data_IF_491911025044
#
_entry.id   IF_491911025044
#
_cell.length_a   1.000
_cell.length_b   1.000
_cell.length_c   1.000
_cell.angle_alpha   90.00
_cell.angle_beta   90.00
_cell.angle_gamma   90.00
#
_symmetry.space_group_name_H-M   'P 1'
#
loop_
_entity.id
_entity.type
_entity.pdbx_description
1 polymer ?
#
# COMPACT_ATOMS: atom_id res chain seq x y z
N UNK A 1 -83.37 3.00 -20.14
CA UNK A 1 -82.27 3.63 -20.97
C UNK A 1 -80.96 2.94 -20.29
N UNK A 2 -81.01 1.85 -20.22
CA UNK A 2 -80.30 0.72 -21.23
C UNK A 2 -79.07 0.98 -22.08
N UNK A 3 -77.66 0.77 -21.58
CA UNK A 3 -77.51 -0.29 -21.69
C UNK A 3 -75.75 -1.05 -21.03
N UNK A 4 -75.67 -2.10 -20.98
CA UNK A 4 -74.41 -2.49 -20.61
C UNK A 4 -73.52 -3.52 -21.57
N UNK A 5 -71.75 -2.81 -21.64
CA UNK A 5 -70.94 -3.25 -21.86
C UNK A 5 -69.67 -3.90 -21.45
N UNK A 6 -69.27 -5.38 -21.39
CA UNK A 6 -68.37 -5.52 -20.85
C UNK A 6 -66.71 -5.22 -21.96
N UNK A 7 -65.88 -4.98 -21.62
CA UNK A 7 -64.86 -5.49 -22.38
C UNK A 7 -63.54 -5.93 -21.34
N UNK A 8 -63.33 -7.07 -21.89
CA UNK A 8 -61.72 -7.61 -20.97
C UNK A 8 -60.60 -7.15 -21.56
N UNK A 9 -59.58 -6.20 -20.70
CA UNK A 9 -58.51 -6.43 -21.13
C UNK A 9 -57.31 -6.44 -19.85
N UNK A 10 -56.83 -7.52 -19.98
CA UNK A 10 -55.52 -8.29 -18.64
C UNK A 10 -54.77 -7.24 -19.17
N UNK A 11 -53.78 -6.60 -18.45
CA UNK A 11 -52.29 -5.59 -18.45
C UNK A 11 -51.81 -6.55 -17.08
N UNK A 12 -50.83 -7.20 -17.83
CA UNK A 12 -49.95 -7.64 -16.61
C UNK A 12 -49.01 -6.71 -16.49
N UNK A 13 -48.46 -5.96 -15.39
CA UNK A 13 -47.28 -5.70 -15.48
C UNK A 13 -46.49 -5.44 -13.86
N UNK A 14 -45.91 -6.76 -13.53
CA UNK A 14 -44.45 -6.92 -14.39
C UNK A 14 -43.65 -5.87 -12.79
N UNK A 15 -43.25 -6.76 -11.91
CA UNK A 15 -42.47 -6.12 -10.86
C UNK A 15 -40.85 -5.70 -11.36
N UNK A 16 -40.83 -4.86 -10.97
CA UNK A 16 -39.04 -4.55 -11.68
C UNK A 16 -37.86 -4.98 -10.72
N UNK A 17 -38.20 -6.43 -9.98
CA UNK A 17 -36.91 -7.33 -9.87
C UNK A 17 -35.92 -7.07 -10.80
N UNK A 18 -34.31 -6.04 -10.33
CA UNK A 18 -33.27 -6.30 -10.64
C UNK A 18 -32.13 -7.30 -10.55
N UNK A 19 -32.05 -8.20 -11.61
CA UNK A 19 -31.64 -9.67 -11.70
C UNK A 19 -30.19 -9.32 -11.39
N UNK A 20 -29.79 -9.77 -9.93
CA UNK A 20 -28.61 -10.66 -9.37
C UNK A 20 -29.04 -11.85 -10.44
N UNK A 21 -27.73 -12.50 -11.27
CA UNK A 21 -27.61 -13.47 -12.00
C UNK A 21 -26.29 -13.26 -12.16
N UNK A 22 -24.59 -14.10 -11.72
CA UNK A 22 -25.15 -15.39 -11.83
C UNK A 22 -23.76 -15.99 -10.72
N UNK A 23 -24.65 -16.15 -9.56
CA UNK A 23 -24.04 -17.64 -9.23
C UNK A 23 -24.42 -18.85 -9.34
N UNK A 24 -23.62 -20.10 -9.35
CA UNK A 24 -24.34 -21.60 -9.66
C UNK A 24 -24.90 -21.65 -8.38
N UNK A 25 -26.08 -22.55 -8.82
CA UNK A 25 -27.17 -23.12 -7.62
C UNK A 25 -26.30 -24.20 -6.58
N UNK A 26 -26.79 -23.99 -5.64
CA UNK A 26 -26.82 -24.49 -4.03
C UNK A 26 -25.51 -25.78 -4.08
N UNK A 27 -24.25 -24.96 -3.60
CA UNK A 27 -23.89 -25.83 -2.36
C UNK A 27 -24.47 -25.41 -1.14
N UNK A 28 -24.91 -25.81 -0.08
CA UNK A 28 -25.37 -25.03 1.28
C UNK A 28 -24.16 -25.63 1.81
N UNK A 29 -23.32 -24.64 1.93
CA UNK A 29 -22.10 -24.54 2.82
C UNK A 29 -22.55 -24.45 4.34
N UNK A 30 -22.77 -25.29 5.17
CA UNK A 30 -22.93 -25.08 6.41
C UNK A 30 -21.41 -23.85 6.58
N UNK A 31 -22.21 -23.25 7.46
CA UNK A 31 -21.24 -21.42 8.01
C UNK A 31 -19.69 -22.49 8.85
N UNK A 32 -19.99 -23.32 9.19
CA UNK A 32 -18.47 -23.98 9.83
C UNK A 32 -17.93 -24.68 9.13
N UNK A 33 -18.15 -25.33 7.69
CA UNK A 33 -17.41 -25.68 7.00
C UNK A 33 -17.07 -23.85 6.37
N UNK A 34 -17.68 -23.39 5.97
CA UNK A 34 -17.58 -22.00 4.79
C UNK A 34 -16.28 -21.62 5.46
N UNK A 35 -16.16 -21.19 7.25
CA UNK A 35 -15.05 -20.88 8.01
C UNK A 35 -14.13 -21.71 7.63
N UNK A 36 -14.12 -22.75 8.13
CA UNK A 36 -12.72 -24.28 7.50
C UNK A 36 -12.09 -23.98 6.51
N UNK A 37 -12.97 -23.87 5.36
CA UNK A 37 -12.93 -23.43 3.98
C UNK A 37 -12.08 -22.12 3.32
N UNK A 38 -12.39 -20.72 4.23
CA UNK A 38 -11.67 -19.98 4.23
C UNK A 38 -10.60 -19.80 4.77
N UNK A 39 -10.54 -20.12 6.24
CA UNK A 39 -9.45 -20.31 6.81
C UNK A 39 -7.90 -21.03 6.38
N UNK A 40 -8.45 -22.54 6.23
CA UNK A 40 -7.18 -23.15 5.50
C UNK A 40 -6.72 -22.67 4.21
N UNK A 41 -7.43 -21.74 3.43
CA UNK A 41 -7.55 -20.44 2.09
C UNK A 41 -6.77 -19.11 2.39
N UNK A 42 -6.37 -19.21 4.00
CA UNK A 42 -5.68 -17.76 4.78
C UNK A 42 -6.50 -17.10 4.67
N UNK A 43 -7.73 -16.91 4.90
CA UNK A 43 -8.53 -15.74 4.73
C UNK A 43 -9.21 -16.30 6.35
N UNK A 44 -9.17 -15.26 7.30
CA UNK A 44 -9.96 -15.24 8.52
C UNK A 44 -11.34 -14.78 8.66
N UNK A 45 -12.62 -14.80 8.65
CA UNK A 45 -13.62 -14.46 8.73
C UNK A 45 -14.25 -13.94 10.02
N UNK A 46 -14.63 -13.18 9.82
CA UNK A 46 -15.72 -12.47 11.06
C UNK A 46 -17.08 -13.32 11.21
N UNK A 47 -17.70 -12.45 12.10
CA UNK A 47 -19.08 -13.65 12.49
C UNK A 47 -19.91 -13.87 11.07
N UNK A 48 -19.75 -15.15 10.44
CA UNK A 48 -20.66 -15.74 9.27
C UNK A 48 -21.87 -15.58 9.82
N UNK A 49 -22.96 -14.60 9.74
CA UNK A 49 -24.56 -14.40 9.62
C UNK A 49 -25.25 -14.86 8.42
N UNK A 50 -26.33 -15.03 8.40
CA UNK A 50 -27.17 -15.05 7.24
C UNK A 50 -26.97 -13.91 6.55
N UNK A 51 -26.48 -12.22 6.69
CA UNK A 51 -26.38 -11.57 5.70
C UNK A 51 -25.25 -11.19 5.40
N UNK A 52 -23.96 -11.76 6.11
CA UNK A 52 -22.59 -11.63 5.29
C UNK A 52 -22.61 -13.37 4.53
N UNK A 53 -22.84 -14.26 4.73
CA UNK A 53 -23.09 -15.79 4.59
C UNK A 53 -22.51 -15.55 2.99
N UNK A 54 -23.59 -15.26 2.41
CA UNK A 54 -23.23 -14.40 0.77
C UNK A 54 -21.64 -13.91 0.64
N UNK A 55 -21.54 -13.00 0.62
CA UNK A 55 -20.14 -12.09 0.87
C UNK A 55 -19.09 -12.77 0.99
N UNK A 56 -19.36 -13.97 2.07
CA UNK A 56 -18.17 -15.12 2.38
C UNK A 56 -18.11 -15.96 1.45
N UNK A 57 -19.60 -16.77 0.90
CA UNK A 57 -19.56 -17.54 -0.10
C UNK A 57 -18.56 -17.32 -1.57
N UNK A 58 -19.02 -15.92 -1.75
CA UNK A 58 -18.12 -15.17 -3.10
C UNK A 58 -16.42 -15.27 -2.76
N UNK A 59 -16.15 -14.98 -1.58
CA UNK A 59 -14.87 -14.64 -1.12
C UNK A 59 -13.91 -16.40 -1.30
N UNK A 60 -15.15 -17.34 -1.05
CA UNK A 60 -14.55 -18.97 -1.20
C UNK A 60 -14.31 -19.43 -2.61
N UNK A 61 -15.53 -19.00 -3.36
CA UNK A 61 -15.38 -19.26 -4.71
C UNK A 61 -14.41 -18.13 -5.65
N UNK A 62 -13.85 -17.18 -4.69
CA UNK A 62 -13.06 -16.42 -5.70
C UNK A 62 -11.45 -16.78 -5.33
N UNK A 63 -11.19 -17.53 -4.27
CA UNK A 63 -10.29 -18.02 -3.39
C UNK A 63 -9.96 -19.67 -3.94
N UNK A 64 -11.15 -20.71 -4.66
CA UNK A 64 -11.38 -21.89 -5.31
C UNK A 64 -11.02 -21.32 -6.89
N UNK A 65 -11.23 -20.09 -7.29
CA UNK A 65 -10.98 -19.37 -8.92
C UNK A 65 -9.96 -19.28 -9.05
N UNK A 66 -8.78 -18.55 -8.39
CA UNK A 66 -8.13 -17.97 -8.16
C UNK A 66 -7.10 -18.37 -6.83
N UNK A 67 -6.87 -20.04 -6.70
CA UNK A 67 -5.93 -20.73 -5.59
C UNK A 67 -5.08 -19.32 -6.00
N UNK A 68 -4.34 -18.98 -5.07
CA UNK A 68 -2.96 -18.09 -4.55
C UNK A 68 -2.10 -19.11 -5.45
N UNK A 69 -1.06 -18.19 -5.79
CA UNK A 69 0.02 -18.73 -6.29
C UNK A 69 0.76 -19.34 -5.07
N UNK A 70 0.62 -20.35 -4.23
CA UNK A 70 0.77 -20.89 -3.29
C UNK A 70 1.04 -22.24 -3.90
N UNK A 71 1.88 -22.60 -4.89
CA UNK A 71 2.39 -24.08 -4.97
C UNK A 71 3.81 -23.28 -6.43
N UNK A 72 4.29 -22.31 -5.76
CA UNK A 72 5.84 -22.52 -5.85
C UNK A 72 6.25 -22.56 -4.39
N UNK A 73 7.06 -23.82 -4.62
CA UNK A 73 8.40 -23.86 -3.20
C UNK A 73 8.35 -22.51 -2.82
N UNK A 74 8.38 -22.43 -1.77
CA UNK A 74 8.89 -20.94 -1.16
C UNK A 74 10.01 -20.93 -1.28
N UNK A 75 10.61 -19.75 -2.48
CA UNK A 75 11.52 -19.49 -3.12
C UNK A 75 12.39 -18.68 -1.58
N UNK A 76 13.13 -19.36 -1.39
CA UNK A 76 14.02 -18.68 0.40
C UNK A 76 13.79 -17.12 -0.38
N UNK A 77 12.71 -16.61 0.85
CA UNK A 77 12.99 -15.19 0.34
C UNK A 77 13.98 -14.65 1.08
N UNK A 78 15.16 -14.53 0.52
CA UNK A 78 16.22 -13.98 0.47
C UNK A 78 16.00 -12.90 2.25
N UNK A 79 16.25 -12.98 2.68
CA UNK A 79 16.23 -11.96 4.17
C UNK A 79 16.67 -10.79 3.42
N UNK A 80 15.80 -9.65 3.59
CA UNK A 80 16.19 -8.74 3.38
C UNK A 80 17.26 -8.05 4.09
N UNK A 81 18.74 -7.39 3.53
CA UNK A 81 19.43 -6.68 4.29
C UNK A 81 19.20 -5.34 4.02
N UNK A 82 18.95 -4.42 5.19
CA UNK A 82 19.14 -3.45 5.28
C UNK A 82 20.43 -2.61 5.56
N UNK A 83 20.62 -1.43 6.01
CA UNK A 83 21.93 -0.21 6.11
C UNK A 83 21.92 -0.71 7.44
N UNK A 84 22.97 -0.73 7.98
CA UNK A 84 23.43 -1.05 9.47
C UNK A 84 22.74 -0.40 10.54
N UNK A 85 22.82 0.42 10.31
CA UNK A 85 21.56 1.89 10.69
C UNK A 85 20.69 1.05 10.80
N UNK A 86 19.76 1.20 9.82
CA UNK A 86 18.35 0.16 10.20
C UNK A 86 18.54 -1.38 11.20
N UNK A 87 19.51 -1.97 10.66
CA UNK A 87 19.52 -3.31 10.95
C UNK A 87 19.60 -3.30 12.62
N UNK A 88 20.24 -1.92 13.05
CA UNK A 88 20.54 -1.86 14.65
C UNK A 88 19.19 -1.42 15.43
N UNK A 89 18.24 -1.22 14.41
CA UNK A 89 17.16 -1.00 15.32
C UNK A 89 16.12 -2.32 15.02
N UNK A 90 16.11 -3.25 14.55
CA UNK A 90 15.62 -4.48 14.26
C UNK A 90 16.24 -5.32 15.58
N UNK A 91 17.48 -4.94 15.63
CA UNK A 91 18.14 -6.08 17.24
C UNK A 91 17.73 -5.05 18.20
N UNK A 92 17.27 -3.71 18.43
CA UNK A 92 17.17 -3.23 19.74
C UNK A 92 15.57 -2.65 19.35
N UNK A 93 14.97 -3.25 20.49
CA UNK A 93 13.54 -2.76 20.68
C UNK A 93 13.30 -1.78 21.55
N UNK A 94 14.64 -1.22 22.06
CA UNK A 94 14.64 0.07 22.89
C UNK A 94 15.07 1.35 21.72
N UNK A 95 15.09 0.63 20.77
CA UNK A 95 15.89 2.02 19.57
C UNK A 95 14.56 3.66 19.69
N UNK A 96 13.78 3.21 19.73
CA UNK A 96 12.78 4.27 19.71
C UNK A 96 12.28 5.09 21.03
N UNK A 97 13.15 4.89 21.97
CA UNK A 97 12.98 5.34 23.19
C UNK A 97 13.59 6.87 23.55
N UNK A 98 14.78 6.92 22.55
CA UNK A 98 15.74 7.86 22.89
C UNK A 98 15.55 8.48 20.89
N UNK A 99 14.90 9.40 20.28
CA UNK A 99 15.06 9.18 19.04
C UNK A 99 15.76 11.10 19.06
N UNK A 100 16.02 11.68 20.25
CA UNK A 100 16.52 13.16 19.91
C UNK A 100 17.71 13.47 19.15
N UNK A 101 18.46 12.00 18.97
CA UNK A 101 19.56 12.61 17.57
C UNK A 101 19.26 12.25 16.16
N UNK A 102 17.98 11.31 16.02
CA UNK A 102 17.06 11.14 14.98
C UNK A 102 16.32 12.29 14.41
N UNK A 103 15.73 12.59 15.26
CA UNK A 103 14.63 14.03 15.07
C UNK A 103 15.64 15.68 15.15
N UNK A 104 17.29 15.81 15.40
CA UNK A 104 18.05 16.57 15.21
C UNK A 104 18.10 16.67 13.74
N UNK A 105 18.93 15.59 13.40
CA UNK A 105 18.79 15.21 11.81
C UNK A 105 17.35 16.13 10.62
N UNK A 106 16.36 15.18 11.28
CA UNK A 106 14.99 15.99 10.52
C UNK A 106 15.14 17.55 10.80
N UNK A 107 15.25 18.47 11.95
CA UNK A 107 14.93 19.57 12.05
C UNK A 107 15.87 20.47 11.35
N UNK A 108 17.44 19.67 11.46
CA UNK A 108 18.04 20.85 10.47
C UNK A 108 18.23 20.68 8.78
N UNK A 109 17.36 20.09 8.46
CA UNK A 109 17.35 19.52 7.06
C UNK A 109 15.75 20.60 6.73
N UNK A 110 14.60 20.23 7.49
CA UNK A 110 13.47 21.15 7.96
C UNK A 110 13.56 22.55 7.67
N UNK A 111 14.51 23.17 8.86
CA UNK A 111 15.00 24.31 9.07
C UNK A 111 15.95 25.16 7.60
N UNK A 112 16.44 24.39 7.19
CA UNK A 112 17.04 24.76 5.94
C UNK A 112 15.75 25.05 4.75
N UNK A 113 15.36 24.44 4.33
CA UNK A 113 14.20 24.05 3.81
C UNK A 113 12.83 24.68 3.81
N UNK A 114 12.59 25.16 4.81
CA UNK A 114 11.57 26.28 5.53
C UNK A 114 11.98 27.52 4.96
N UNK A 115 13.05 28.04 5.31
CA UNK A 115 13.58 29.47 4.35
C UNK A 115 14.85 29.33 3.71
N UNK A 116 15.09 28.59 2.31
CA UNK A 116 15.50 28.14 1.48
C UNK A 116 16.43 29.56 0.80
N UNK A 117 17.73 29.45 0.56
CA UNK A 117 18.40 30.95 0.58
C UNK A 117 18.01 31.12 -0.84
N UNK A 118 17.29 32.33 -1.11
CA UNK A 118 17.14 32.99 -2.58
C UNK A 118 17.95 33.37 -3.37
N UNK A 119 19.39 33.83 -3.33
CA UNK A 119 19.99 33.44 -3.78
C UNK A 119 20.64 32.31 -4.55
N UNK A 120 20.39 31.30 -4.10
CA UNK A 120 20.62 29.66 -4.22
C UNK A 120 19.52 29.72 -5.30
N UNK A 121 19.94 28.78 -6.79
CA UNK A 121 18.98 27.96 -7.63
C UNK A 121 18.77 27.13 -6.98
N UNK A 122 17.32 26.52 -6.42
CA UNK A 122 17.28 25.09 -6.24
C UNK A 122 16.57 24.19 -7.29
N UNK A 123 16.60 23.06 -7.44
CA UNK A 123 16.36 22.40 -8.60
C UNK A 123 14.67 22.24 -8.51
N UNK A 124 14.04 22.66 -9.55
CA UNK A 124 12.34 22.75 -9.22
C UNK A 124 11.92 23.49 -8.59
N UNK A 125 12.55 24.66 -8.16
CA UNK A 125 11.90 25.67 -7.40
C UNK A 125 11.85 25.67 -5.93
N UNK A 126 11.14 26.48 -5.57
CA UNK A 126 10.72 26.65 -3.83
C UNK A 126 9.46 26.69 -3.61
N UNK A 127 8.55 26.33 -4.58
CA UNK A 127 6.91 26.39 -4.22
C UNK A 127 7.03 24.72 -3.42
N UNK A 128 6.22 24.88 -1.97
CA UNK A 128 5.96 24.11 -1.06
C UNK A 128 4.80 22.94 -1.77
N UNK A 129 5.03 22.27 -2.91
CA UNK A 129 3.61 21.59 -3.50
C UNK A 129 4.13 20.20 -3.90
N UNK A 130 5.59 20.08 -3.66
CA UNK A 130 5.77 18.58 -3.30
C UNK A 130 5.92 17.77 -1.74
N UNK A 131 5.79 16.34 -2.10
CA UNK A 131 5.55 15.49 -0.90
C UNK A 131 6.38 14.11 -1.63
N UNK A 132 6.45 13.49 -0.54
CA UNK A 132 6.86 11.61 -0.56
C UNK A 132 5.90 10.79 -0.43
N UNK A 133 5.98 9.52 -0.83
CA UNK A 133 5.28 8.82 -0.64
C UNK A 133 5.61 7.44 -0.81
N UNK A 134 5.28 6.13 -0.20
CA UNK A 134 5.71 4.83 -0.14
C UNK A 134 4.47 3.95 -0.89
N UNK A 135 4.67 3.48 -1.55
CA UNK A 135 4.22 2.20 -2.03
C UNK A 135 4.38 0.96 -1.58
N UNK A 136 3.29 0.37 -0.45
CA UNK A 136 3.63 -0.91 0.21
C UNK A 136 2.77 -2.13 -0.10
N UNK A 137 3.05 -3.08 0.03
CA UNK A 137 2.44 -4.39 -0.32
C UNK A 137 1.52 -4.92 0.73
N UNK A 138 0.22 -5.07 0.43
CA UNK A 138 -0.95 -5.62 1.82
C UNK A 138 -1.29 -6.87 1.85
N UNK A 139 -0.07 -7.80 1.54
CA UNK A 139 0.30 -8.98 1.47
C UNK A 139 1.08 -9.07 2.82
N UNK A 140 1.92 -8.43 2.82
CA UNK A 140 2.52 -8.31 3.91
C UNK A 140 2.53 -7.64 5.35
N UNK A 141 1.54 -6.34 4.74
CA UNK A 141 1.37 -5.33 5.64
C UNK A 141 0.26 -6.14 6.89
N UNK A 142 -0.88 -6.94 6.14
CA UNK A 142 -1.78 -7.60 6.30
C UNK A 142 -2.77 -7.05 7.10
N UNK A 143 -3.02 -5.83 7.19
CA UNK A 143 -4.00 -4.74 8.08
C UNK A 143 -3.50 -4.59 9.02
N UNK A 144 -1.90 -4.31 9.27
CA UNK A 144 -1.07 -3.71 10.10
C UNK A 144 -1.44 -2.84 11.26
N UNK A 145 -2.18 -1.79 10.20
CA UNK A 145 -2.71 -1.32 11.36
C UNK A 145 -3.94 -1.43 12.57
N UNK A 146 -4.48 -2.43 11.92
CA UNK A 146 -5.81 -3.04 12.68
C UNK A 146 -4.73 -3.83 13.51
N UNK A 147 -3.84 -5.04 13.65
CA UNK A 147 -3.44 -5.65 14.22
C UNK A 147 -2.06 -5.11 15.31
N UNK A 148 -1.75 -4.14 15.20
CA UNK A 148 -0.25 -3.36 15.46
C UNK A 148 -0.65 -3.67 17.39
N UNK A 149 -1.75 -2.96 18.22
CA UNK A 149 -2.00 -3.31 19.37
C UNK A 149 -1.37 -4.66 20.15
N UNK A 150 -1.53 -5.64 19.34
CA UNK A 150 -1.13 -6.85 19.30
C UNK A 150 0.06 -7.94 19.11
N UNK A 151 0.79 -6.80 18.56
CA UNK A 151 2.58 -7.38 18.27
C UNK A 151 3.17 -6.69 19.04
N UNK A 152 4.58 -7.50 19.01
CA UNK A 152 5.25 -6.82 19.75
C UNK A 152 6.12 -5.27 18.65
N UNK A 153 6.57 -4.51 19.30
CA UNK A 153 6.66 -3.01 18.35
C UNK A 153 7.96 -3.34 17.24
N UNK A 154 8.82 -4.37 17.58
CA UNK A 154 9.67 -4.96 16.28
C UNK A 154 8.89 -5.66 15.39
N UNK A 155 7.85 -6.45 15.55
CA UNK A 155 7.63 -7.04 14.68
C UNK A 155 6.70 -6.26 14.28
N UNK A 156 6.11 -4.82 14.70
CA UNK A 156 4.95 -3.79 13.98
C UNK A 156 6.38 -3.20 12.77
N UNK A 157 7.30 -2.84 12.84
CA UNK A 157 8.40 -1.93 12.33
C UNK A 157 9.17 -3.26 11.38
N UNK A 158 8.86 -4.24 11.29
CA UNK A 158 9.83 -5.25 10.65
C UNK A 158 8.50 -5.76 9.72
N UNK A 159 7.58 -5.57 10.40
CA UNK A 159 6.19 -5.96 9.00
C UNK A 159 6.61 -4.35 7.81
N UNK A 160 6.14 -3.60 8.21
CA UNK A 160 6.41 -1.86 7.90
C UNK A 160 7.52 -2.02 6.84
N UNK A 161 8.31 -2.07 6.98
CA UNK A 161 9.93 -2.23 6.18
C UNK A 161 9.67 -3.37 5.40
N UNK A 162 9.42 -4.16 5.60
CA UNK A 162 8.93 -5.59 4.31
C UNK A 162 8.28 -5.40 3.59
N UNK A 163 7.30 -4.69 4.05
CA UNK A 163 6.16 -4.70 3.27
C UNK A 163 6.86 -3.10 2.25
N UNK A 164 7.36 -2.24 2.43
CA UNK A 164 7.55 -1.20 1.44
C UNK A 164 8.60 -1.71 0.20
N UNK A 165 8.01 -1.37 -1.14
CA UNK A 165 8.77 -1.74 -2.41
C UNK A 165 8.77 -0.76 -3.26
N UNK A 166 8.70 0.43 -2.86
CA UNK A 166 8.83 1.55 -3.47
C UNK A 166 8.92 2.92 -2.47
N UNK A 167 9.91 3.31 -2.85
CA UNK A 167 10.16 5.00 -2.27
C UNK A 167 9.85 6.44 -3.22
N UNK A 168 8.97 6.95 -3.47
CA UNK A 168 9.04 8.48 -4.41
C UNK A 168 8.84 9.85 -3.65
N UNK A 169 9.39 10.69 -4.76
CA UNK A 169 8.67 11.49 -4.73
C UNK A 169 7.83 12.77 -5.65
N UNK A 170 6.79 13.29 -4.98
CA UNK A 170 5.33 13.51 -5.85
C UNK A 170 5.31 14.73 -5.91
N UNK A 171 4.38 15.14 -6.99
CA UNK A 171 3.86 16.79 -6.70
C UNK A 171 2.22 16.42 -7.67
N UNK A 172 1.04 16.94 -7.27
CA UNK A 172 -0.41 16.23 -7.54
C UNK A 172 -0.39 14.56 -7.57
N UNK A 173 -0.86 14.56 -8.87
CA UNK A 173 -1.61 13.10 -9.01
C UNK A 173 -0.20 12.42 -9.24
N UNK A 174 1.03 12.23 -8.97
CA UNK A 174 1.89 11.87 -9.90
C UNK A 174 1.92 10.22 -9.13
N UNK A 175 1.83 10.05 -7.92
CA UNK A 175 1.80 8.72 -7.02
C UNK A 175 0.98 7.81 -7.88
N UNK A 176 -0.18 8.50 -8.35
CA UNK A 176 -1.28 7.86 -9.65
C UNK A 176 -0.74 7.13 -10.78
N UNK A 177 0.46 8.31 -11.38
CA UNK A 177 1.11 8.07 -12.72
C UNK A 177 1.33 6.54 -12.90
N UNK A 178 2.17 5.71 -11.89
CA UNK A 178 2.66 3.97 -12.00
C UNK A 178 1.16 3.04 -12.00
N UNK A 179 -0.03 3.65 -11.49
CA UNK A 179 -1.24 3.11 -10.85
C UNK A 179 -1.80 2.89 -12.18
N UNK A 180 -2.04 4.01 -12.66
CA UNK A 180 -2.54 4.37 -14.36
C UNK A 180 -1.79 3.91 -15.48
N UNK A 181 -0.46 3.80 -15.07
CA UNK A 181 -0.04 2.76 -15.85
C UNK A 181 0.10 1.13 -15.97
N UNK A 182 0.14 0.46 -14.77
CA UNK A 182 -0.83 -0.79 -14.24
C UNK A 182 -1.97 -0.85 -14.53
N UNK A 183 -2.94 0.03 -14.54
CA UNK A 183 -4.75 -0.34 -15.11
C UNK A 183 -4.38 -0.34 -16.34
N UNK A 184 -3.17 0.46 -16.86
CA UNK A 184 -3.18 0.07 -18.69
C UNK A 184 -3.23 -1.79 -18.82
N UNK A 185 -2.22 -2.29 -18.51
CA UNK A 185 -1.79 -3.44 -18.48
C UNK A 185 -2.77 -4.61 -17.92
N UNK A 186 -3.57 -4.39 -16.87
CA UNK A 186 -4.48 -4.52 -16.32
C UNK A 186 -5.45 -4.72 -17.25
N UNK A 187 -6.29 -3.95 -17.74
CA UNK A 187 -7.18 -3.62 -19.09
C UNK A 187 -7.07 -4.62 -19.72
N UNK A 188 -5.82 -4.86 -20.42
CA UNK A 188 -5.35 -5.26 -21.47
C UNK A 188 -5.32 -6.78 -21.74
N UNK A 189 -5.48 -7.08 -19.78
CA UNK A 189 -5.40 -8.56 -19.75
C UNK A 189 -3.33 -9.15 -19.47
N UNK A 190 -2.26 -7.87 -20.00
CA UNK A 190 -1.21 -7.74 -19.79
C UNK A 190 -0.29 -8.22 -18.63
N UNK A 191 -0.49 -9.09 -18.29
CA UNK A 191 -0.03 -8.99 -16.70
C UNK A 191 1.17 -9.53 -16.39
N UNK A 192 2.48 -9.26 -17.21
CA UNK A 192 3.91 -9.38 -17.83
C UNK A 192 4.25 -7.63 -18.19
N UNK A 193 5.16 -7.07 -16.86
CA UNK A 193 5.83 -6.06 -17.18
C UNK A 193 7.66 -5.84 -17.33
N UNK A 194 8.14 -5.20 -18.79
CA UNK A 194 9.36 -5.33 -17.95
C UNK A 194 9.87 -4.50 -17.12
N UNK A 195 9.25 -3.70 -16.28
CA UNK A 195 9.50 -2.61 -15.32
C UNK A 195 8.51 -3.13 -13.93
N UNK A 196 9.68 -3.68 -13.36
CA UNK A 196 9.69 -4.31 -11.47
C UNK A 196 8.70 -3.84 -10.59
N UNK A 197 8.25 -2.12 -10.65
CA UNK A 197 7.59 -1.55 -9.89
C UNK A 197 6.13 -1.60 -10.46
N UNK A 198 6.04 -1.58 -12.03
CA UNK A 198 4.50 -1.86 -12.48
C UNK A 198 4.16 -3.37 -12.25
N UNK A 199 5.15 -4.47 -12.57
CA UNK A 199 5.13 -5.62 -12.39
C UNK A 199 5.02 -5.81 -10.50
N UNK A 200 5.70 -5.61 -9.89
CA UNK A 200 4.79 -5.68 -8.40
C UNK A 200 3.28 -4.88 -8.18
N UNK A 201 2.92 -3.73 -8.63
CA UNK A 201 1.56 -3.06 -8.37
C UNK A 201 0.79 -4.53 -9.26
N UNK A 202 0.61 -4.97 -10.42
CA UNK A 202 -0.12 -5.93 -10.76
C UNK A 202 -0.14 -7.19 -10.11
N UNK A 203 1.28 -7.87 -9.37
CA UNK A 203 0.77 -8.95 -8.99
C UNK A 203 0.18 -8.76 -7.72
N UNK A 204 0.57 -7.66 -7.14
CA UNK A 204 -0.36 -7.16 -5.75
C UNK A 204 -1.98 -7.50 -6.45
N UNK A 205 -2.24 -6.79 -7.49
CA UNK A 205 -3.87 -6.79 -7.87
C UNK A 205 -3.86 -8.48 -8.17
N UNK A 206 -3.43 -8.82 -8.97
CA UNK A 206 -3.46 -10.67 -9.28
C UNK A 206 -3.78 -11.16 -7.92
N UNK A 207 -3.24 -11.08 -6.81
CA UNK A 207 -3.36 -11.68 -5.56
C UNK A 207 -4.79 -10.98 -5.11
N UNK A 208 -5.83 -10.14 -5.43
CA UNK A 208 -6.87 -9.62 -4.84
C UNK A 208 -7.20 -8.74 -3.86
N UNK A 209 -5.82 -8.07 -3.79
CA UNK A 209 -5.51 -6.95 -2.99
C UNK A 209 -5.42 -5.73 -3.73
N UNK A 210 -5.15 -4.62 -2.72
CA UNK A 210 -5.25 -3.43 -3.53
C UNK A 210 -3.29 -3.09 -3.32
N UNK A 211 -3.04 -1.87 -3.99
CA UNK A 211 -1.88 -1.35 -3.73
C UNK A 211 -1.57 -0.20 -3.07
N UNK A 212 -0.94 -0.26 -1.52
CA UNK A 212 -1.49 0.85 -0.87
C UNK A 212 -0.09 2.25 -0.84
N UNK A 213 -0.87 3.02 -1.20
CA UNK A 213 -0.45 4.44 -1.38
C UNK A 213 -0.55 5.38 -0.35
N UNK A 214 0.87 5.37 0.33
CA UNK A 214 1.00 6.03 1.91
C UNK A 214 1.99 7.66 1.26
N UNK A 215 0.96 8.88 1.55
CA UNK A 215 1.81 9.97 1.03
C UNK A 215 2.36 10.70 2.87
N UNK A 216 3.16 11.10 2.37
CA UNK A 216 4.09 11.54 3.71
C UNK A 216 5.34 12.65 3.54
N UNK A 217 5.61 13.59 4.15
CA UNK A 217 5.81 14.78 4.33
C UNK A 217 5.65 16.10 3.38
N UNK A 218 4.46 16.52 3.48
CA UNK A 218 3.57 17.09 2.78
C UNK A 218 4.12 18.17 2.83
N UNK A 219 3.80 19.69 1.83
CA UNK A 219 4.25 21.29 1.38
C UNK A 219 5.79 21.04 1.80
N UNK A 220 6.20 20.25 0.92
CA UNK A 220 7.67 20.65 1.00
C UNK A 220 8.14 21.27 0.18
N UNK A 221 9.33 21.59 -0.26
CA UNK A 221 9.66 22.09 -1.82
C UNK A 221 10.55 20.82 -2.13
N UNK A 222 10.99 21.19 -3.63
CA UNK A 222 10.81 19.88 -4.51
C UNK A 222 12.47 19.13 -4.09
N UNK A 223 13.29 19.51 -4.04
CA UNK A 223 14.65 19.32 -3.04
C UNK A 223 15.18 18.69 -1.97
N UNK A 224 14.00 18.81 -0.92
CA UNK A 224 13.51 18.40 0.05
C UNK A 224 13.02 16.96 0.15
N UNK A 225 11.76 17.24 -0.87
CA UNK A 225 11.17 15.64 -0.98
C UNK A 225 12.40 14.66 -2.13
N UNK A 226 13.07 15.15 -2.66
CA UNK A 226 14.34 14.54 -2.87
C UNK A 226 14.97 13.78 -2.08
N UNK A 227 15.80 14.90 -0.93
CA UNK A 227 16.31 14.68 0.02
C UNK A 227 15.98 13.17 0.64
N UNK A 228 14.81 13.41 1.18
CA UNK A 228 13.44 12.44 1.73
C UNK A 228 13.67 11.41 1.26
N UNK A 229 13.38 11.20 -0.25
CA UNK A 229 13.64 9.63 -1.23
C UNK A 229 14.66 9.51 -0.34
N UNK A 230 15.44 9.81 -1.28
CA UNK A 230 17.28 9.81 -1.05
C UNK A 230 17.48 9.18 0.23
N UNK A 231 17.18 9.14 1.08
CA UNK A 231 17.72 8.85 2.86
C UNK A 231 17.09 7.62 3.21
N UNK A 232 15.58 7.81 2.64
CA UNK A 232 14.65 6.51 3.09
C UNK A 232 15.51 5.24 1.79
N UNK A 233 15.53 5.63 0.81
CA UNK A 233 16.21 4.27 0.03
C UNK A 233 17.39 3.98 0.74
N UNK A 234 18.26 4.58 1.11
CA UNK A 234 19.61 4.43 1.56
C UNK A 234 19.57 3.59 3.03
N UNK A 235 18.40 3.69 3.68
CA UNK A 235 18.37 3.31 5.00
C UNK A 235 17.70 1.76 4.50
N UNK A 236 16.75 2.14 3.19
CA UNK A 236 16.10 0.18 2.81
C UNK A 236 16.91 -0.27 2.22
N UNK A 237 17.90 0.37 1.44
CA UNK A 237 19.22 0.05 0.61
C UNK A 237 18.15 -0.56 -0.91
N UNK A 238 18.42 -0.18 -1.97
CA UNK A 238 17.77 0.02 -3.53
C UNK A 238 17.34 -1.90 -3.81
N UNK A 239 18.26 -2.66 -3.36
CA UNK A 239 18.33 -4.09 -3.84
C UNK A 239 16.60 -4.60 -3.35
N UNK A 240 16.23 -3.79 -1.97
CA UNK A 240 15.24 -4.28 -1.26
C UNK A 240 13.71 -3.39 -2.01
N UNK A 241 13.97 -2.58 -3.04
CA UNK A 241 12.85 -2.17 -3.95
C UNK A 241 13.08 -1.96 -5.39
N UNK A 242 11.67 -1.69 -5.58
CA UNK A 242 11.78 -1.26 -7.08
C UNK A 242 11.85 -0.05 -7.97
N UNK A 243 12.46 0.43 -7.19
CA UNK A 243 13.36 2.14 -7.69
C UNK A 243 14.17 1.73 -8.55
N UNK A 244 14.37 2.55 -9.62
CA UNK A 244 15.52 2.30 -10.75
C UNK A 244 17.44 2.87 -10.07
N UNK A 245 16.47 3.65 -9.46
CA UNK A 245 18.27 4.57 -9.23
C UNK A 245 17.83 5.38 -7.22
N UNK A 246 19.38 5.20 -6.98
CA UNK A 246 18.91 6.20 -5.64
C UNK A 246 18.67 7.39 -5.74
N UNK A 247 18.06 8.29 -4.86
CA UNK A 247 17.66 9.65 -5.03
C UNK A 247 18.77 10.58 -4.86
N UNK A 248 18.63 12.00 -4.68
CA UNK A 248 19.83 12.88 -4.75
C UNK A 248 19.73 13.66 -3.39
N UNK A 249 20.53 14.04 -3.22
CA UNK A 249 21.00 14.88 -1.55
C UNK A 249 21.04 16.23 -1.60
N UNK A 250 20.15 17.01 -1.32
CA UNK A 250 20.49 18.48 -1.56
C UNK A 250 20.51 19.04 -0.02
N UNK A 251 20.94 20.52 -0.16
CA UNK A 251 21.07 21.24 0.92
C UNK A 251 21.87 20.74 2.02
N UNK A 252 22.24 20.75 3.02
CA UNK A 252 23.21 20.11 4.08
C UNK A 252 22.92 18.88 4.14
N UNK A 253 22.20 18.28 3.89
CA UNK A 253 22.20 16.83 3.94
C UNK A 253 23.32 16.22 2.66
N UNK A 254 23.61 17.06 1.74
CA UNK A 254 24.17 16.28 0.25
C UNK A 254 25.63 16.31 0.90
N UNK A 255 26.35 17.23 1.95
CA UNK A 255 27.71 16.99 2.63
C UNK A 255 27.45 16.27 3.69
N UNK A 256 26.59 15.32 3.91
CA UNK A 256 26.50 14.36 5.05
C UNK A 256 27.53 13.32 4.90
N UNK A 257 27.91 12.53 6.03
CA UNK A 257 28.11 11.39 6.36
C UNK A 257 27.41 10.27 5.47
N UNK A 258 27.85 9.01 5.22
CA UNK A 258 26.93 8.20 4.87
C UNK A 258 26.03 7.49 6.12
N UNK A 259 26.36 7.56 7.60
CA UNK A 259 25.88 7.33 8.56
C UNK A 259 24.92 8.07 9.18
N UNK A 260 24.93 9.41 8.91
CA UNK A 260 23.86 10.50 8.90
C UNK A 260 22.75 10.16 8.27
N UNK A 261 23.18 10.40 7.12
CA UNK A 261 22.31 10.13 5.64
C UNK A 261 21.42 8.83 5.96
N UNK A 262 21.65 7.74 6.39
CA UNK A 262 20.94 6.51 6.96
C UNK A 262 19.98 6.38 7.74
N UNK A 263 20.51 7.25 9.19
CA UNK A 263 19.97 7.57 10.52
C UNK A 263 19.20 8.32 9.81
N UNK A 264 19.13 9.65 9.02
CA UNK A 264 18.19 10.47 8.72
C UNK A 264 16.38 9.47 8.13
N UNK A 265 17.22 8.70 7.19
CA UNK A 265 16.36 7.46 6.32
C UNK A 265 15.84 6.89 7.22
N UNK A 266 16.52 6.18 8.51
CA UNK A 266 15.77 5.38 9.46
C UNK A 266 14.64 6.38 9.96
N UNK A 267 14.64 7.30 10.98
CA UNK A 267 13.69 8.41 11.06
C UNK A 267 12.33 8.73 10.77
N UNK A 268 12.62 8.59 8.98
CA UNK A 268 11.83 9.09 8.31
C UNK A 268 11.12 7.63 7.89
N UNK A 269 11.42 6.94 8.44
CA UNK A 269 10.74 5.65 7.98
C UNK A 269 9.81 5.41 9.36
N UNK A 270 10.09 5.52 10.29
CA UNK A 270 9.84 5.02 11.37
C UNK A 270 8.62 5.93 11.60
N UNK A 271 8.72 7.59 11.31
CA UNK A 271 7.65 8.46 11.18
C UNK A 271 6.78 8.08 9.89
N UNK A 272 6.84 7.58 8.76
CA UNK A 272 5.95 7.01 7.91
C UNK A 272 5.33 5.83 8.44
N UNK A 273 5.48 5.30 9.07
CA UNK A 273 5.23 3.45 9.92
C UNK A 273 3.87 4.09 10.72
N UNK A 274 4.40 5.27 11.31
CA UNK A 274 3.61 6.02 12.64
C UNK A 274 2.23 7.02 12.01
N UNK A 275 2.51 6.90 10.93
CA UNK A 275 1.64 7.99 9.92
C UNK A 275 0.78 7.02 9.37
N UNK A 276 1.23 6.09 8.82
CA UNK A 276 0.58 4.95 8.39
C UNK A 276 -0.38 3.88 9.57
N UNK A 277 0.25 3.60 10.55
CA UNK A 277 -0.78 3.10 11.56
C UNK A 277 -1.65 4.02 12.79
N UNK A 278 -1.75 4.96 11.87
CA UNK A 278 -2.78 6.33 12.74
C UNK A 278 -4.07 6.37 11.17
N UNK A 279 -2.99 6.20 10.32
CA UNK A 279 -4.03 6.46 9.25
C UNK A 279 -4.91 5.35 8.45
N UNK A 280 -4.24 3.99 9.41
CA UNK A 280 -5.08 2.45 8.37
C UNK A 280 -4.70 2.53 7.17
N UNK A 281 -4.95 1.22 7.18
CA UNK A 281 -4.98 0.18 5.61
C UNK A 281 -5.17 1.01 4.69
N UNK A 282 -5.19 1.39 3.92
CA UNK A 282 -6.15 2.04 2.19
C UNK A 282 -5.81 1.13 1.24
N UNK A 283 -6.27 0.20 0.66
CA UNK A 283 -5.53 -0.04 -0.27
C UNK A 283 -6.45 0.36 -2.26
N UNK A 284 -5.43 0.55 -2.92
CA UNK A 284 -5.99 0.78 -4.28
C UNK A 284 -5.78 -0.22 -5.41
N UNK A 285 -7.43 -0.45 -5.44
CA UNK A 285 -7.64 -1.75 -6.58
C UNK A 285 -7.81 -1.24 -8.23
N UNK A 286 -7.26 -1.93 -9.58
CA UNK A 286 -7.83 -1.53 -10.38
C UNK A 286 -9.13 -0.80 -10.89
N UNK A 287 -10.18 -0.46 -9.71
CA UNK A 287 -10.91 -0.31 -9.99
C UNK A 287 -11.67 1.17 -9.26
N UNK A 288 -10.73 1.38 -8.51
CA UNK A 288 -10.43 2.95 -7.52
C UNK A 288 -9.68 3.79 -8.55
N UNK A 289 -9.07 3.08 -9.94
CA UNK A 289 -8.33 4.20 -10.70
C UNK A 289 -8.51 4.75 -11.53
N UNK A 290 -9.35 5.69 -11.92
CA UNK A 290 -10.12 6.02 -13.21
C UNK A 290 -8.99 7.28 -14.11
#
# INVERSE_FOLDING_TARGET
>A
MSYFSEYNGSIKSSSFSSKMSSLPDTIDYDTDTLRKELIIRGYNPGPITVTTKSVYLKKLHQLKKYPALVSREPRPVSKRVYSVELEKTLRDSSWCNDLALYKSLEEVVAKQFCNPDPSRKWREGINKSSFTYLLLDPRLTNNLPGRAESLKPKEVWETFLSSVFYVGKGKRSRPYSHLYEAVNFWNKRQFSSGNKKIQSIIDIWRSNGGVICLHVFQNIIPVEAYTREAAMISALKIENLTNAKCGDYYGIAAAWPQKQKKMFGVYLLYKAMMIFLNEGERQLCPSDID
#
